data_IF_309391808229
#
_entry.id   IF_309391808229
#
_cell.length_a   1.000
_cell.length_b   1.000
_cell.length_c   1.000
_cell.angle_alpha   90.00
_cell.angle_beta   90.00
_cell.angle_gamma   90.00
#
_symmetry.space_group_name_H-M   'P 1'
#
loop_
_entity.id
_entity.type
_entity.pdbx_description
1 polymer ?
#
# COMPACT_ATOMS: atom_id res chain seq x y z
N UNK A 1 -5.61 -14.31 -2.70
CA UNK A 1 -4.01 -13.96 -2.03
C UNK A 1 -3.55 -12.86 -2.74
N UNK A 2 -2.50 -12.01 -2.22
CA UNK A 2 -2.38 -11.13 -1.98
C UNK A 2 -1.09 -11.07 -3.17
N UNK A 3 -0.95 -10.49 -4.29
CA UNK A 3 0.08 -10.45 -5.22
C UNK A 3 1.07 -9.67 -5.26
N UNK A 4 2.46 -9.63 -5.43
CA UNK A 4 3.21 -8.47 -5.60
C UNK A 4 3.19 -7.69 -6.49
N UNK A 5 2.78 -6.10 -6.53
CA UNK A 5 2.83 -4.86 -6.78
C UNK A 5 1.45 -4.74 -7.23
N UNK A 6 0.88 -5.50 -6.09
CA UNK A 6 -1.14 -4.85 -6.06
C UNK A 6 -0.98 -3.71 -5.23
N UNK A 7 -1.59 -3.39 -5.22
CA UNK A 7 -2.18 -1.98 -4.28
C UNK A 7 -3.57 -2.39 -3.72
N UNK A 8 -3.34 -2.12 -2.35
CA UNK A 8 -4.43 -2.45 -1.42
C UNK A 8 -4.95 -1.02 -0.49
N UNK A 9 -6.24 -0.54 -0.15
CA UNK A 9 -6.38 0.20 1.28
C UNK A 9 -6.06 -0.11 2.43
N UNK A 10 -5.18 -0.56 3.33
CA UNK A 10 -4.70 -0.94 4.48
C UNK A 10 -4.80 0.38 5.97
N UNK A 11 -5.81 0.14 6.64
CA UNK A 11 -5.76 0.29 7.89
C UNK A 11 -4.31 0.33 8.71
N UNK A 12 -3.60 1.20 9.14
CA UNK A 12 -2.66 1.54 9.75
C UNK A 12 -2.46 2.20 11.11
N UNK A 13 -3.91 2.20 11.31
CA UNK A 13 -4.33 2.61 12.73
C UNK A 13 -3.81 1.91 13.99
N UNK A 14 -3.47 2.40 15.11
CA UNK A 14 -2.46 1.86 16.44
C UNK A 14 -1.09 1.73 16.32
N UNK A 15 -0.72 2.91 15.41
CA UNK A 15 0.81 3.50 15.41
C UNK A 15 1.32 4.28 16.88
N UNK A 16 2.86 4.35 16.84
CA UNK A 16 3.23 5.09 17.93
C UNK A 16 4.41 6.29 16.82
N UNK A 17 4.73 7.28 17.69
CA UNK A 17 4.70 8.61 17.17
C UNK A 17 5.28 9.11 15.46
N UNK A 18 5.88 9.05 14.97
CA UNK A 18 5.66 9.16 13.47
C UNK A 18 5.73 7.99 12.24
N UNK A 19 5.62 7.01 13.05
CA UNK A 19 4.84 5.63 11.79
C UNK A 19 3.63 6.07 10.91
N UNK A 20 3.79 5.63 9.91
CA UNK A 20 2.67 5.48 9.13
C UNK A 20 1.15 4.85 9.29
N UNK A 21 0.16 5.95 9.44
CA UNK A 21 -1.02 5.80 9.72
C UNK A 21 -2.12 5.65 8.78
N UNK A 22 -3.57 5.85 9.55
CA UNK A 22 -4.69 5.51 8.46
C UNK A 22 -5.14 4.72 7.59
N UNK A 23 -6.12 4.87 7.18
CA UNK A 23 -6.35 4.02 5.86
C UNK A 23 -5.51 4.50 5.01
N UNK A 24 -5.04 3.81 4.16
CA UNK A 24 -4.05 4.22 3.10
C UNK A 24 -3.46 3.60 1.71
N UNK A 25 -3.55 3.74 0.69
CA UNK A 25 -3.02 3.00 -0.63
C UNK A 25 -2.00 2.73 0.07
N UNK A 26 -1.67 0.91 -0.30
CA UNK A 26 -0.02 0.65 -0.03
C UNK A 26 -0.26 -0.68 -1.30
N UNK A 27 1.28 -0.68 -1.85
CA UNK A 27 1.62 -1.78 -2.53
C UNK A 27 2.41 -2.71 -1.65
N UNK A 28 1.76 -4.01 -2.21
CA UNK A 28 2.58 -5.24 -1.63
C UNK A 28 3.84 -6.05 -2.63
N UNK A 29 5.08 -5.78 -2.06
CA UNK A 29 6.55 -6.08 -1.69
C UNK A 29 6.44 -7.21 -1.87
N UNK A 30 5.96 -8.06 -1.07
CA UNK A 30 6.31 -9.63 -0.32
C UNK A 30 5.81 -10.51 -1.33
N UNK A 31 6.48 -11.87 -2.41
CA UNK A 31 6.34 -12.16 -3.14
C UNK A 31 4.96 -13.44 -2.64
N UNK A 32 4.78 -13.75 -3.55
CA UNK A 32 2.98 -15.10 -3.51
C UNK A 32 3.75 -16.03 -2.57
N UNK A 33 4.55 -16.65 -2.75
CA UNK A 33 5.28 -18.02 -2.04
C UNK A 33 5.28 -17.53 -0.08
N UNK A 34 5.65 -16.34 0.20
CA UNK A 34 5.25 -15.64 1.45
C UNK A 34 4.22 -15.47 2.06
N UNK A 35 3.56 -14.88 0.76
CA UNK A 35 1.84 -14.34 1.22
C UNK A 35 1.08 -15.74 1.51
N UNK A 36 1.54 -16.76 0.63
CA UNK A 36 0.61 -17.84 0.48
C UNK A 36 0.56 -18.83 1.79
N UNK A 37 2.19 -19.27 2.52
CA UNK A 37 2.40 -19.55 3.49
C UNK A 37 2.73 -19.17 4.55
N UNK A 38 2.46 -18.01 4.84
CA UNK A 38 2.45 -17.49 6.39
C UNK A 38 1.18 -16.38 6.40
N UNK A 39 0.27 -16.52 5.58
CA UNK A 39 -0.87 -15.61 5.77
C UNK A 39 -0.66 -14.05 5.99
N UNK A 40 0.60 -13.57 5.54
CA UNK A 40 0.81 -12.22 5.89
C UNK A 40 1.18 -11.73 4.76
N UNK A 41 1.39 -10.46 4.38
CA UNK A 41 2.28 -9.57 3.25
C UNK A 41 2.72 -8.22 3.68
N UNK A 42 3.57 -8.24 3.32
CA UNK A 42 4.74 -6.95 3.69
C UNK A 42 4.22 -5.63 2.66
N UNK A 43 3.97 -5.03 3.01
CA UNK A 43 3.28 -3.52 2.26
C UNK A 43 4.18 -2.41 2.42
N UNK A 44 4.08 -1.73 1.64
CA UNK A 44 4.51 -0.14 1.72
C UNK A 44 3.29 0.98 1.39
N UNK A 45 3.68 1.41 2.65
CA UNK A 45 2.59 2.58 2.43
C UNK A 45 2.75 3.75 1.10
N UNK A 46 1.93 4.59 0.50
CA UNK A 46 1.99 5.54 -0.48
C UNK A 46 1.33 7.03 0.29
N UNK A 47 2.24 7.50 0.26
CA UNK A 47 1.57 9.16 1.37
C UNK A 47 1.99 10.19 -0.04
N UNK A 48 0.70 11.04 -0.28
CA UNK A 48 0.91 12.20 -0.91
C UNK A 48 1.18 13.37 -0.27
N UNK A 49 2.03 13.85 0.00
CA UNK A 49 2.25 14.90 0.38
C UNK A 49 2.81 16.16 -0.78
N UNK A 50 2.70 17.39 -0.90
CA UNK A 50 2.91 18.01 -2.03
C UNK A 50 4.47 18.05 -2.43
N UNK A 51 5.33 18.07 -1.21
CA UNK A 51 6.73 17.58 -1.91
C UNK A 51 7.38 16.54 -2.74
N UNK A 52 6.39 14.85 -2.51
CA UNK A 52 6.41 14.39 -3.17
C UNK A 52 5.95 14.41 -4.55
N UNK A 53 4.77 14.66 -4.79
CA UNK A 53 3.85 14.74 -5.83
C UNK A 53 4.32 15.61 -7.14
N UNK A 54 6.18 15.83 -7.15
CA UNK A 54 6.24 16.44 -8.39
C UNK A 54 6.72 15.67 -9.85
N UNK A 55 7.33 14.46 -9.23
CA UNK A 55 7.18 13.34 -9.87
C UNK A 55 6.55 12.15 -10.11
N UNK A 56 5.72 11.63 -8.79
CA UNK A 56 5.14 10.46 -8.52
C UNK A 56 3.65 10.76 -9.01
N UNK A 57 2.98 11.21 -10.35
CA UNK A 57 2.14 10.41 -11.12
C UNK A 57 1.79 9.37 -10.96
N UNK A 58 1.37 9.11 -9.41
CA UNK A 58 1.08 7.29 -9.07
C UNK A 58 -0.33 7.11 -9.94
N UNK A 59 0.07 6.27 -11.06
CA UNK A 59 -0.94 6.21 -12.48
C UNK A 59 -2.07 5.22 -11.30
N UNK A 60 -3.41 6.24 -11.28
CA UNK A 60 -4.63 5.71 -11.17
C UNK A 60 -5.13 5.36 -12.57
N UNK A 61 -5.25 4.42 -13.53
CA UNK A 61 -6.37 4.27 -14.09
C UNK A 61 -8.03 4.47 -13.68
N UNK A 62 -8.86 5.37 -14.13
CA UNK A 62 -9.94 6.09 -13.40
C UNK A 62 -10.76 5.09 -13.65
N UNK A 63 -10.81 3.28 -13.71
CA UNK A 63 -11.77 2.87 -13.95
C UNK A 63 -12.34 1.48 -12.68
N UNK A 64 -11.96 1.49 -11.50
CA UNK A 64 -12.40 0.76 -10.65
C UNK A 64 -13.25 1.10 -9.66
N UNK A 65 -14.39 1.60 -9.83
CA UNK A 65 -15.41 1.70 -8.35
C UNK A 65 -16.55 0.69 -9.04
N UNK A 66 -16.30 -0.48 -8.39
CA UNK A 66 -17.69 -0.76 -9.08
C UNK A 66 -18.40 -1.71 -7.42
#
# INVERSE_FOLDING_TARGET
>A
MLSKAEDWEVDLDLVRGHEPAKVRPCVVISNKLVNAKMGLSIVVPITGTAWMTNEAKLLRPASRLR
#
